data_IF_212509662085
#
_entry.id   IF_212509662085
#
_cell.length_a   1.000
_cell.length_b   1.000
_cell.length_c   1.000
_cell.angle_alpha   90.00
_cell.angle_beta   90.00
_cell.angle_gamma   90.00
#
_symmetry.space_group_name_H-M   'P 1'
#
loop_
_entity.id
_entity.type
_entity.pdbx_description
1 polymer ?
#
# COMPACT_ATOMS: atom_id res chain seq x y z
N UNK A 1 10.12 5.87 3.55
CA UNK A 1 9.47 6.82 4.74
C UNK A 1 10.37 8.38 4.45
N UNK A 2 8.85 9.10 3.71
CA UNK A 2 9.53 10.31 3.04
C UNK A 2 9.37 11.71 4.37
N UNK A 3 10.62 11.95 4.28
CA UNK A 3 10.63 13.64 5.31
C UNK A 3 10.38 14.64 4.59
N UNK A 4 9.80 15.46 4.62
CA UNK A 4 9.29 17.08 4.18
C UNK A 4 10.10 17.90 5.15
N UNK A 5 10.76 18.62 4.78
CA UNK A 5 11.29 19.92 5.94
C UNK A 5 10.27 20.50 6.29
N UNK A 6 10.76 20.51 7.85
CA UNK A 6 9.44 20.83 9.20
C UNK A 6 8.36 20.19 9.49
N UNK A 7 7.99 18.96 8.59
CA UNK A 7 7.00 17.77 8.56
C UNK A 7 7.94 16.74 10.09
N UNK A 8 7.32 16.50 10.72
CA UNK A 8 6.85 15.65 12.15
C UNK A 8 6.08 14.21 11.30
N UNK A 9 7.41 13.07 11.69
CA UNK A 9 7.37 11.61 11.05
C UNK A 9 7.07 10.88 12.50
N UNK A 10 6.09 9.84 11.92
CA UNK A 10 5.82 8.94 12.84
C UNK A 10 5.68 7.53 12.04
N UNK A 11 7.12 6.74 12.02
CA UNK A 11 6.88 5.60 11.66
C UNK A 11 6.60 4.71 12.63
N UNK A 12 5.67 3.55 12.10
CA UNK A 12 5.07 2.60 12.59
C UNK A 12 5.68 1.26 12.35
N UNK A 13 5.94 0.21 13.82
CA UNK A 13 6.25 -1.46 13.01
C UNK A 13 5.37 -1.93 14.31
N UNK A 14 5.45 -3.02 13.91
CA UNK A 14 5.13 -4.20 14.97
C UNK A 14 5.75 -4.56 16.03
N UNK A 15 7.11 -5.08 15.39
CA UNK A 15 8.23 -5.04 16.67
C UNK A 15 9.34 -3.85 16.77
N UNK A 16 9.22 -3.38 17.83
CA UNK A 16 10.00 -2.25 17.87
C UNK A 16 12.00 -2.74 18.23
N UNK A 17 12.40 -3.97 18.22
CA UNK A 17 13.60 -4.22 18.33
C UNK A 17 13.86 -4.43 16.92
N UNK A 18 13.12 -4.34 15.51
CA UNK A 18 13.61 -3.96 14.70
C UNK A 18 14.13 -2.54 14.26
N UNK A 19 13.83 -1.59 14.75
CA UNK A 19 13.62 -0.44 14.61
C UNK A 19 15.62 0.14 14.09
N UNK A 20 16.45 -0.86 14.18
CA UNK A 20 17.86 -0.14 14.86
C UNK A 20 17.73 0.42 13.00
N UNK A 21 17.73 0.10 12.02
CA UNK A 21 18.04 0.41 10.99
C UNK A 21 17.35 1.32 10.30
N UNK A 22 15.95 1.78 10.47
CA UNK A 22 15.90 2.43 10.34
C UNK A 22 16.19 3.91 11.32
N UNK A 23 16.58 3.70 12.41
CA UNK A 23 17.38 4.66 13.48
C UNK A 23 18.62 5.36 12.66
N UNK A 24 19.61 4.34 12.32
CA UNK A 24 21.06 4.10 11.56
C UNK A 24 20.45 4.89 10.52
N UNK A 25 19.66 4.69 9.70
CA UNK A 25 19.16 5.55 8.16
C UNK A 25 18.85 6.74 8.58
N UNK A 26 17.94 7.21 9.51
CA UNK A 26 17.55 8.46 9.64
C UNK A 26 18.98 9.50 10.71
N UNK A 27 19.54 8.62 11.21
CA UNK A 27 21.27 9.60 11.30
C UNK A 27 21.69 10.29 10.10
N UNK A 28 22.12 8.87 9.08
CA UNK A 28 22.82 9.33 8.48
C UNK A 28 22.42 10.21 7.15
N UNK A 29 21.34 10.54 7.32
CA UNK A 29 20.36 11.51 6.79
C UNK A 29 19.86 12.76 7.36
N UNK A 30 20.56 12.71 8.28
CA UNK A 30 20.29 14.15 9.41
C UNK A 30 18.70 14.41 9.82
N UNK A 31 18.07 13.26 9.84
CA UNK A 31 16.39 13.73 9.65
C UNK A 31 16.16 13.16 11.14
N UNK A 32 15.12 13.48 11.86
CA UNK A 32 14.44 13.36 13.00
C UNK A 32 12.84 12.58 12.21
N UNK A 33 12.82 11.44 13.11
CA UNK A 33 11.48 10.88 13.04
C UNK A 33 11.43 9.79 14.08
N UNK A 34 9.90 9.94 14.30
CA UNK A 34 9.64 9.31 16.11
C UNK A 34 8.68 7.63 15.51
N UNK A 35 9.43 6.62 16.06
CA UNK A 35 8.86 5.15 16.36
C UNK A 35 8.28 4.53 17.00
N UNK A 36 6.90 4.71 16.37
CA UNK A 36 6.09 3.67 17.97
C UNK A 36 6.05 2.27 16.80
N UNK A 37 5.20 1.69 18.11
CA UNK A 37 4.53 0.20 18.19
C UNK A 37 3.17 -0.10 17.35
N UNK A 38 2.99 -0.38 16.47
CA UNK A 38 1.50 -0.45 15.89
C UNK A 38 1.46 -1.83 14.77
N UNK A 39 0.59 -2.67 15.53
CA UNK A 39 -0.05 -3.89 14.40
C UNK A 39 -1.19 -3.74 13.97
N UNK A 40 -1.16 -3.61 12.81
CA UNK A 40 -2.42 -2.57 11.59
C UNK A 40 -3.61 -4.48 11.92
N UNK A 41 -3.49 -5.55 12.44
CA UNK A 41 -3.69 -6.40 12.72
C UNK A 41 -4.67 -5.98 13.97
N UNK A 42 -4.37 -5.35 15.41
CA UNK A 42 -4.78 -4.77 16.19
C UNK A 42 -5.46 -3.78 16.61
N UNK A 43 -6.72 -3.76 16.59
CA UNK A 43 -7.31 -2.19 16.70
C UNK A 43 -6.96 -1.72 17.98
N UNK A 44 -6.17 -2.04 19.11
CA UNK A 44 -5.52 -1.52 19.96
C UNK A 44 -4.73 -0.90 19.88
N UNK A 45 -3.83 -1.59 19.55
CA UNK A 45 -2.49 -0.92 18.99
C UNK A 45 -2.65 0.16 18.34
N UNK A 46 -3.32 -0.02 17.31
CA UNK A 46 -3.50 1.00 15.91
C UNK A 46 -4.24 2.93 16.90
N UNK A 47 -5.56 2.26 17.69
CA UNK A 47 -6.08 3.37 18.61
C UNK A 47 -5.08 4.10 19.79
N UNK A 48 -4.20 3.56 20.25
CA UNK A 48 -3.34 3.85 21.51
C UNK A 48 -2.05 4.39 20.30
N UNK A 49 -1.71 4.08 19.36
CA UNK A 49 -0.85 5.22 18.13
C UNK A 49 -1.55 6.11 17.67
N UNK A 50 -2.75 6.33 17.52
CA UNK A 50 -3.49 7.40 17.22
C UNK A 50 -3.33 8.46 17.96
N UNK A 51 -3.84 7.89 19.28
CA UNK A 51 -4.33 9.12 20.60
C UNK A 51 -3.00 9.24 20.86
N UNK A 52 -2.05 8.74 20.87
CA UNK A 52 -0.62 9.53 21.50
C UNK A 52 -0.17 10.89 20.50
N UNK A 53 0.15 9.94 18.82
CA UNK A 53 0.02 11.44 18.15
C UNK A 53 -1.14 12.31 18.22
N UNK A 54 -2.09 12.25 18.70
CA UNK A 54 -3.31 13.41 18.23
C UNK A 54 -2.88 13.92 19.96
N UNK A 55 -2.55 13.63 21.26
CA UNK A 55 -2.23 13.73 22.45
C UNK A 55 -0.62 15.32 22.07
N UNK A 56 0.00 14.41 21.47
CA UNK A 56 1.21 15.34 21.21
C UNK A 56 1.11 16.57 20.22
N UNK A 57 0.54 15.98 18.78
CA UNK A 57 0.80 16.99 17.92
C UNK A 57 -0.59 17.82 17.83
N UNK A 58 -1.66 17.23 18.22
CA UNK A 58 -3.00 18.19 18.20
C UNK A 58 -3.68 17.75 16.45
N UNK A 59 -2.96 17.10 15.60
CA UNK A 59 -3.41 16.99 14.26
C UNK A 59 -2.57 15.37 13.94
N UNK A 60 -3.31 15.02 12.90
CA UNK A 60 -2.46 14.45 11.96
C UNK A 60 -2.95 14.54 10.23
N UNK A 61 -2.49 15.06 9.71
CA UNK A 61 -2.07 15.47 7.99
C UNK A 61 -2.35 14.54 6.92
N UNK A 62 -1.31 13.66 7.29
CA UNK A 62 -1.25 12.46 6.37
C UNK A 62 -0.97 11.21 7.42
N UNK A 63 -1.91 10.69 6.51
CA UNK A 63 -1.50 8.51 6.68
C UNK A 63 -0.88 7.99 5.38
N UNK A 64 -0.25 7.21 5.60
CA UNK A 64 0.37 6.65 4.81
C UNK A 64 0.04 5.26 5.22
N UNK A 65 -1.03 4.01 4.14
CA UNK A 65 -1.36 2.79 4.70
C UNK A 65 -0.17 1.96 4.13
N UNK A 66 1.23 1.53 4.32
CA UNK A 66 2.08 1.20 3.90
C UNK A 66 2.33 -0.65 4.18
N UNK A 67 1.63 -1.04 4.85
CA UNK A 67 1.81 -2.32 5.84
C UNK A 67 1.16 -3.14 4.83
N UNK A 68 1.63 -3.92 4.54
CA UNK A 68 1.32 -4.95 3.38
C UNK A 68 2.73 -6.43 3.60
N UNK A 69 2.18 -7.70 3.49
CA UNK A 69 2.33 -9.08 2.99
C UNK A 69 2.26 -9.48 1.89
N UNK A 70 3.30 -10.26 1.41
CA UNK A 70 3.20 -11.05 0.12
C UNK A 70 2.33 -12.48 0.80
N UNK A 71 1.86 -12.74 -0.68
CA UNK A 71 1.31 -14.47 -1.05
C UNK A 71 1.33 -15.13 -1.71
N UNK A 72 2.04 -16.27 -1.96
CA UNK A 72 1.94 -17.35 -2.86
C UNK A 72 1.57 -18.60 -2.68
N UNK A 73 0.99 -19.14 -3.36
CA UNK A 73 -0.23 -20.13 -3.08
C UNK A 73 -1.18 -19.90 -4.22
N UNK A 74 -1.45 -21.21 -5.10
CA UNK A 74 -3.08 -21.43 -5.51
C UNK A 74 -4.29 -21.37 -4.36
N UNK A 75 -5.03 -20.89 -4.88
CA UNK A 75 -6.62 -21.07 -4.32
C UNK A 75 -6.57 -22.45 -3.50
N UNK A 76 -6.33 -23.29 -4.33
CA UNK A 76 -6.42 -24.74 -3.80
C UNK A 76 -5.71 -25.17 -2.39
N UNK A 77 -4.31 -24.52 -2.58
CA UNK A 77 -3.03 -24.59 -1.77
C UNK A 77 -3.44 -23.78 -0.51
N UNK A 78 -3.84 -23.21 -0.44
CA UNK A 78 -4.30 -21.90 0.62
C UNK A 78 -5.15 -22.46 1.67
N UNK A 79 -4.23 -21.81 2.86
CA UNK A 79 -5.55 -22.90 4.12
C UNK A 79 -6.81 -21.20 4.26
N UNK A 80 -7.40 -21.47 5.20
CA UNK A 80 -8.72 -20.40 5.59
C UNK A 80 -8.09 -19.25 6.87
N UNK A 81 -7.00 -19.77 7.05
CA UNK A 81 -6.16 -19.15 7.97
C UNK A 81 -5.00 -18.03 7.25
N UNK A 82 -4.68 -18.52 6.20
CA UNK A 82 -3.84 -17.81 5.28
C UNK A 82 -4.58 -17.00 4.80
N UNK A 83 -5.75 -16.82 3.82
CA UNK A 83 -6.80 -16.14 3.00
C UNK A 83 -7.05 -15.20 3.97
N UNK A 84 -7.38 -15.53 5.77
CA UNK A 84 -7.73 -14.56 6.50
C UNK A 84 -6.41 -13.75 6.79
N UNK A 85 -5.56 -14.05 7.19
CA UNK A 85 -4.19 -13.38 7.53
C UNK A 85 -3.88 -12.56 6.51
N UNK A 86 -3.54 -12.86 4.93
CA UNK A 86 -3.86 -11.60 4.24
C UNK A 86 -4.72 -10.74 3.72
N UNK A 87 -5.84 -11.07 3.75
CA UNK A 87 -6.56 -10.12 4.04
C UNK A 87 -6.77 -9.01 4.95
N UNK A 88 -6.92 -9.68 6.65
CA UNK A 88 -6.41 -8.98 7.25
C UNK A 88 -5.26 -7.90 7.64
N UNK A 89 -4.42 -8.17 7.09
CA UNK A 89 -3.05 -7.20 6.69
C UNK A 89 -3.05 -6.62 5.88
N UNK A 90 -3.56 -6.65 4.73
CA UNK A 90 -3.24 -5.67 3.40
C UNK A 90 -4.79 -5.01 3.48
N UNK A 91 -5.94 -5.62 3.46
CA UNK A 91 -6.80 -4.77 3.77
C UNK A 91 -7.62 -4.44 4.82
N UNK A 92 -7.89 -5.12 5.66
CA UNK A 92 -9.02 -4.69 7.29
C UNK A 92 -7.83 -4.03 7.79
N UNK A 93 -6.30 -3.76 7.95
CA UNK A 93 -5.53 -3.63 7.95
C UNK A 93 -5.24 -2.07 7.44
N UNK A 94 -5.53 -1.23 6.60
CA UNK A 94 -5.53 -0.28 6.10
C UNK A 94 -6.95 0.01 6.42
N UNK A 95 -7.88 -0.23 6.46
CA UNK A 95 -9.51 -0.15 6.76
C UNK A 95 -9.58 0.54 8.82
N UNK A 96 -8.84 -0.33 9.39
CA UNK A 96 -8.29 -0.09 10.95
C UNK A 96 -7.60 1.04 10.70
N UNK A 97 -6.58 1.71 10.38
CA UNK A 97 -5.54 2.87 10.22
C UNK A 97 -6.63 4.36 10.15
N UNK A 98 -7.45 4.11 9.27
CA UNK A 98 -8.25 4.96 8.03
C UNK A 98 -9.61 5.30 8.74
N UNK A 99 -9.63 4.09 9.61
CA UNK A 99 -11.32 4.31 10.85
C UNK A 99 -10.58 5.20 11.95
N UNK A 100 -9.23 5.04 12.59
CA UNK A 100 -8.86 5.45 13.29
C UNK A 100 -8.62 6.66 13.20
N UNK A 101 -8.41 7.39 12.31
CA UNK A 101 -7.33 8.40 11.90
C UNK A 101 -8.66 9.75 11.21
N UNK A 102 -9.76 9.29 10.03
CA UNK A 102 -10.87 9.54 9.62
C UNK A 102 -11.73 10.51 10.92
N UNK A 103 -11.52 10.08 11.74
CA UNK A 103 -12.68 11.26 12.34
C UNK A 103 -11.62 12.84 12.75
N UNK A 104 -10.19 12.76 12.74
CA UNK A 104 -9.63 14.13 13.19
C UNK A 104 -9.22 14.52 11.95
N UNK A 105 -8.97 14.05 10.71
CA UNK A 105 -9.17 14.61 9.79
C UNK A 105 -10.59 15.44 8.87
N UNK A 106 -11.71 14.90 9.63
CA UNK A 106 -12.83 14.98 9.19
C UNK A 106 -13.09 16.31 10.14
N UNK A 107 -12.94 16.34 11.48
CA UNK A 107 -12.88 17.68 12.39
C UNK A 107 -12.43 19.16 11.62
N UNK A 108 -10.82 18.45 11.68
CA UNK A 108 -9.91 19.63 10.81
C UNK A 108 -10.06 20.17 9.39
N UNK A 109 -11.44 19.16 8.76
CA UNK A 109 -11.74 19.55 6.98
C UNK A 109 -10.01 19.22 6.28
N UNK A 110 -9.20 18.45 6.13
CA UNK A 110 -8.06 18.33 5.73
C UNK A 110 -7.36 17.18 5.60
N UNK A 111 -6.72 16.46 5.50
CA UNK A 111 -5.71 15.85 5.51
C UNK A 111 -5.77 14.69 4.01
N UNK A 112 -5.16 13.51 3.96
CA UNK A 112 -4.55 12.83 2.61
C UNK A 112 -4.13 11.33 3.28
N UNK A 113 -4.76 11.05 2.89
CA UNK A 113 -4.77 8.87 3.07
C UNK A 113 -4.18 9.07 1.98
N UNK A 114 -2.95 8.11 1.71
CA UNK A 114 -2.42 6.99 0.69
C UNK A 114 -2.22 6.19 1.47
N UNK A 115 -3.11 4.97 0.34
CA UNK A 115 -2.67 3.92 0.40
C UNK A 115 -2.16 2.64 -0.36
N UNK A 116 -1.36 2.42 -0.23
CA UNK A 116 0.16 1.69 -0.63
C UNK A 116 -0.81 -0.31 -1.39
N UNK A 117 -1.37 -0.12 -2.13
CA UNK A 117 -1.44 -0.77 -3.66
C UNK A 117 -0.78 -1.83 -4.25
N UNK A 118 -1.00 -2.07 -4.99
CA UNK A 118 -0.27 -2.66 -6.24
C UNK A 118 -0.70 -2.92 -7.99
N UNK A 119 0.21 -2.78 -9.27
CA UNK A 119 0.04 -3.02 -9.84
C UNK A 119 -1.09 -4.82 -9.82
N UNK A 120 -0.90 -5.42 -8.94
CA UNK A 120 -1.51 -6.67 -8.54
C UNK A 120 -3.62 -6.29 -7.84
N UNK A 121 -3.07 -4.74 -7.68
CA UNK A 121 -4.72 -4.39 -7.58
C UNK A 121 -5.72 -4.04 -8.76
N UNK A 122 -5.06 -3.79 -9.88
CA UNK A 122 -5.35 -3.71 -10.92
C UNK A 122 -5.53 -4.76 -12.04
N UNK A 123 -4.53 -5.90 -11.76
CA UNK A 123 -4.55 -7.09 -12.32
C UNK A 123 -4.27 -8.13 -11.34
N UNK A 124 -5.04 -9.39 -12.30
CA UNK A 124 -4.44 -10.76 -11.27
C UNK A 124 -3.15 -11.15 -12.01
N UNK A 125 -1.94 -11.82 -10.44
CA UNK A 125 -0.97 -12.49 -10.61
C UNK A 125 -1.20 -13.86 -10.36
N UNK A 126 -0.42 -14.38 -11.10
CA UNK A 126 -0.72 -16.25 -10.35
C UNK A 126 -0.27 -16.78 -9.37
N UNK A 127 -0.26 -16.95 -8.70
CA UNK A 127 0.02 -17.85 -6.88
C UNK A 127 -0.57 -16.35 -5.92
N UNK A 128 -0.59 -15.42 -6.83
CA UNK A 128 -0.85 -14.19 -5.81
C UNK A 128 -2.64 -14.38 -5.56
N UNK A 129 -3.41 -15.06 -6.11
CA UNK A 129 -4.78 -14.81 -5.95
C UNK A 129 -5.38 -14.18 -4.12
N UNK A 130 -5.45 -14.35 -3.30
CA UNK A 130 -5.18 -13.38 -1.96
C UNK A 130 -4.99 -12.95 -1.81
N UNK A 131 -3.36 -12.11 -2.18
CA UNK A 131 -2.64 -10.63 -2.59
C UNK A 131 -3.55 -9.70 -3.53
N UNK A 132 -3.42 -10.23 -4.25
CA UNK A 132 -4.53 -9.38 -5.43
C UNK A 132 -5.45 -8.77 -5.06
N UNK A 133 -6.69 -9.93 -4.87
CA UNK A 133 -8.12 -9.81 -4.06
C UNK A 133 -7.96 -8.91 -2.88
N UNK A 134 -6.76 -8.67 -1.81
CA UNK A 134 -6.53 -7.97 -0.74
C UNK A 134 -6.30 -6.54 -1.57
N UNK A 135 -5.61 -6.51 -3.07
CA UNK A 135 -4.99 -4.77 -3.52
C UNK A 135 -6.35 -4.62 -4.12
N UNK A 136 -7.00 -5.12 -4.94
CA UNK A 136 -8.29 -5.18 -5.49
C UNK A 136 -9.45 -4.47 -4.51
N UNK A 137 -9.09 -4.73 -3.29
CA UNK A 137 -10.15 -4.11 -2.04
C UNK A 137 -9.67 -3.06 -1.51
N UNK A 138 -8.04 -3.05 -1.84
CA UNK A 138 -7.97 -1.44 -1.93
C UNK A 138 -8.31 0.01 -2.23
N UNK A 139 -8.25 -0.95 -3.75
CA UNK A 139 -8.65 0.24 -4.57
C UNK A 139 -9.87 0.49 -4.76
N UNK A 140 -10.83 -0.12 -4.71
CA UNK A 140 -12.40 -0.29 -4.48
C UNK A 140 -12.59 0.36 -3.21
N UNK A 141 -11.93 0.71 -2.38
CA UNK A 141 -12.08 1.19 -1.05
C UNK A 141 -11.58 2.34 -1.28
N UNK A 142 -10.20 2.43 -1.74
CA UNK A 142 -9.70 3.94 -1.60
C UNK A 142 -11.19 4.88 -2.75
N UNK A 143 -11.06 4.45 -4.26
CA UNK A 143 -12.35 5.20 -4.76
C UNK A 143 -13.51 5.23 -4.13
N UNK A 144 -14.04 4.44 -3.42
CA UNK A 144 -15.16 4.22 -2.52
C UNK A 144 -15.15 5.62 -1.47
N UNK A 145 -14.32 5.39 -1.09
CA UNK A 145 -13.73 6.95 0.17
C UNK A 145 -13.49 8.26 -0.41
N UNK A 146 -12.60 8.29 -1.40
CA UNK A 146 -12.35 9.73 -2.46
C UNK A 146 -13.76 10.25 -2.67
N UNK A 147 -14.92 9.45 -3.13
CA UNK A 147 -15.95 9.66 -4.06
C UNK A 147 -17.09 10.89 -3.59
N UNK A 148 -16.71 11.02 -2.23
CA UNK A 148 -18.17 11.25 -0.56
C UNK A 148 -16.86 11.84 -0.19
N UNK A 149 -15.73 11.48 0.36
CA UNK A 149 -15.30 12.20 1.76
C UNK A 149 -14.39 13.44 1.02
N UNK A 150 -13.79 13.46 -0.05
CA UNK A 150 -13.11 14.38 -0.47
C UNK A 150 -13.51 15.78 -0.94
N UNK A 151 -15.24 15.64 -1.57
CA UNK A 151 -15.92 16.85 -1.67
C UNK A 151 -16.72 17.14 -0.39
N UNK A 152 -16.41 16.60 0.71
CA UNK A 152 -17.54 16.67 1.44
C UNK A 152 -16.83 17.11 2.86
N UNK A 153 -15.66 16.46 3.25
CA UNK A 153 -14.82 16.95 3.94
C UNK A 153 -13.26 17.47 3.70
N UNK A 154 -12.86 17.61 2.24
CA UNK A 154 -11.67 18.16 2.26
C UNK A 154 -10.25 17.04 2.15
N UNK A 155 -11.18 15.80 2.62
CA UNK A 155 -9.45 14.50 3.07
C UNK A 155 -9.43 14.38 1.58
N UNK A 156 -8.30 14.62 1.04
CA UNK A 156 -7.74 13.72 -0.14
C UNK A 156 -7.39 12.11 -0.12
N UNK A 157 -7.71 10.96 -1.27
CA UNK A 157 -7.49 9.86 -1.12
C UNK A 157 -6.35 9.62 -2.28
N UNK A 158 -5.60 9.16 -2.21
CA UNK A 158 -4.68 8.36 -3.17
C UNK A 158 -3.76 6.40 -3.17
N UNK A 159 -4.63 5.68 -3.96
CA UNK A 159 -4.01 4.73 -4.25
C UNK A 159 -2.82 4.72 -5.33
N UNK A 160 -1.58 4.30 -4.42
CA UNK A 160 -0.05 4.53 -5.22
C UNK A 160 -0.24 2.54 -5.60
N UNK A 161 0.42 2.29 -6.58
CA UNK A 161 0.19 1.41 -7.56
C UNK A 161 1.50 0.86 -8.21
N UNK A 162 2.54 0.43 -6.59
CA UNK A 162 3.77 0.24 -7.36
C UNK A 162 3.94 -1.26 -8.39
N UNK A 163 5.01 -1.55 -9.20
CA UNK A 163 5.17 -2.62 -9.74
C UNK A 163 6.25 -3.69 -8.80
N UNK A 164 7.37 -4.20 -8.82
CA UNK A 164 7.93 -4.90 -8.07
C UNK A 164 9.62 -3.75 -7.74
N UNK A 165 9.48 -4.16 -5.97
CA UNK A 165 10.57 -2.83 -5.37
C UNK A 165 11.23 -3.85 -4.77
N UNK A 166 12.48 -3.51 -5.13
CA UNK A 166 13.65 -3.82 -4.37
C UNK A 166 13.54 -3.53 -2.56
N UNK A 167 13.01 -4.68 -1.99
CA UNK A 167 12.81 -4.43 -0.52
C UNK A 167 12.76 -5.65 -0.25
N UNK A 168 12.66 -6.08 1.58
CA UNK A 168 12.44 -7.46 2.14
C UNK A 168 11.41 -7.48 2.06
N UNK A 169 10.37 -7.40 0.95
CA UNK A 169 9.01 -7.50 0.77
C UNK A 169 9.12 -9.07 0.28
N UNK A 170 9.83 -9.84 -0.47
CA UNK A 170 10.58 -10.68 -0.94
C UNK A 170 11.09 -11.95 -0.07
N UNK A 171 11.86 -10.98 0.98
CA UNK A 171 12.60 -12.07 1.45
C UNK A 171 11.44 -12.34 2.75
N UNK A 172 10.43 -11.31 2.99
CA UNK A 172 9.78 -11.34 3.77
C UNK A 172 8.27 -12.69 3.59
N UNK A 173 7.98 -12.90 2.69
CA UNK A 173 7.07 -13.20 1.25
C UNK A 173 8.01 -15.24 1.84
N UNK A 174 9.13 -15.53 1.61
CA UNK A 174 9.76 -16.46 1.39
C UNK A 174 10.05 -17.19 2.83
N UNK A 175 10.19 -16.32 3.84
CA UNK A 175 10.04 -16.30 5.15
C UNK A 175 8.80 -16.98 5.51
N UNK A 176 7.72 -16.23 5.35
CA UNK A 176 6.43 -16.76 5.38
C UNK A 176 6.13 -17.94 4.91
N UNK A 177 6.37 -18.27 3.40
CA UNK A 177 5.84 -19.41 3.17
C UNK A 177 6.30 -20.98 3.82
N UNK A 178 7.94 -20.65 4.42
CA UNK A 178 9.25 -21.12 5.36
C UNK A 178 7.86 -21.55 6.13
N UNK A 179 7.31 -20.77 6.69
CA UNK A 179 6.68 -20.82 8.46
C UNK A 179 5.36 -21.74 7.63
N UNK A 180 4.74 -21.53 6.89
CA UNK A 180 3.51 -22.57 6.66
C UNK A 180 3.66 -23.55 6.03
N UNK A 181 4.67 -24.29 5.96
CA UNK A 181 5.00 -26.00 5.27
C UNK A 181 5.63 -25.70 4.42
N UNK A 182 6.59 -24.41 3.92
CA UNK A 182 7.53 -24.50 2.64
C UNK A 182 6.69 -25.01 1.45
N UNK A 183 7.36 -25.10 0.13
CA UNK A 183 6.27 -25.12 -1.23
C UNK A 183 5.78 -26.64 -1.43
N UNK A 184 4.73 -26.39 -1.33
CA UNK A 184 3.84 -28.08 -1.68
C UNK A 184 4.34 -28.66 -2.88
N UNK A 185 4.62 -30.02 -2.61
CA UNK A 185 5.12 -31.37 -3.89
C UNK A 185 4.02 -31.59 -3.85
N UNK A 186 3.63 -30.69 -5.36
CA UNK A 186 2.01 -31.36 -5.69
C UNK A 186 2.36 -30.76 -7.36
N UNK A 187 1.43 -30.44 -7.60
CA UNK A 187 0.95 -30.61 -9.44
C UNK A 187 1.04 -28.91 -9.82
N UNK A 188 0.96 -28.14 -8.95
CA UNK A 188 1.17 -26.71 -8.92
C UNK A 188 2.50 -26.36 -9.27
N UNK A 189 3.53 -27.18 -8.09
CA UNK A 189 4.66 -26.71 -8.16
C UNK A 189 5.65 -26.68 -9.46
N UNK A 190 5.56 -27.08 -10.68
CA UNK A 190 6.31 -27.20 -11.91
C UNK A 190 5.44 -25.69 -12.16
N UNK A 191 4.39 -25.66 -12.44
CA UNK A 191 4.06 -24.08 -12.59
C UNK A 191 4.22 -23.06 -12.13
N UNK A 192 4.20 -22.80 -10.91
CA UNK A 192 4.82 -22.13 -9.93
C UNK A 192 6.51 -21.67 -10.28
N UNK A 193 7.45 -22.96 -10.64
CA UNK A 193 8.59 -22.39 -10.79
C UNK A 193 8.44 -21.95 -12.58
N UNK A 194 7.88 -22.15 -13.31
CA UNK A 194 7.86 -21.29 -14.79
C UNK A 194 7.72 -19.87 -14.57
N UNK A 195 6.45 -19.71 -13.45
CA UNK A 195 5.95 -18.43 -13.29
C UNK A 195 6.72 -17.53 -12.56
N UNK A 196 7.95 -17.97 -11.62
CA UNK A 196 8.92 -17.49 -10.85
C UNK A 196 9.99 -17.57 -11.74
N UNK A 197 10.42 -18.21 -12.10
CA UNK A 197 11.98 -18.14 -13.62
C UNK A 197 11.55 -17.20 -14.21
N UNK A 198 10.02 -17.12 -14.95
CA UNK A 198 9.77 -16.02 -16.13
C UNK A 198 9.57 -14.59 -15.25
N UNK A 199 9.22 -14.48 -13.93
CA UNK A 199 9.36 -13.16 -13.15
C UNK A 199 10.78 -12.45 -13.32
N UNK A 200 11.58 -13.69 -12.64
CA UNK A 200 13.24 -13.62 -12.77
C UNK A 200 13.86 -12.84 -14.12
N UNK A 201 13.34 -13.94 -14.79
CA UNK A 201 14.20 -13.55 -16.13
C UNK A 201 13.15 -11.62 -16.98
N UNK A 202 12.02 -11.76 -16.77
CA UNK A 202 11.79 -10.40 -16.77
C UNK A 202 12.59 -8.70 -15.98
N UNK A 203 12.46 -9.58 -14.43
CA UNK A 203 12.93 -8.64 -13.02
C UNK A 203 14.65 -8.65 -13.75
N UNK A 204 15.39 -9.30 -14.53
CA UNK A 204 16.94 -9.14 -15.10
C UNK A 204 17.03 -8.51 -16.44
N UNK A 205 15.75 -8.45 -17.50
CA UNK A 205 15.92 -7.84 -18.90
C UNK A 205 16.02 -6.51 -18.48
N UNK A 206 17.36 -6.10 -19.68
CA UNK A 206 17.58 -4.82 -20.02
C UNK A 206 16.41 -3.65 -21.06
N UNK A 207 15.89 -4.88 -21.72
CA UNK A 207 14.82 -4.45 -22.66
C UNK A 207 13.13 -3.85 -22.13
N UNK A 208 13.24 -2.34 -22.66
CA UNK A 208 11.85 -1.87 -22.06
C UNK A 208 12.13 -1.34 -20.11
N UNK A 209 11.25 -1.02 -20.12
CA UNK A 209 11.33 -0.21 -18.93
C UNK A 209 11.75 -0.96 -17.74
N UNK A 210 12.41 -1.03 -16.73
CA UNK A 210 12.71 -1.55 -15.60
C UNK A 210 11.78 -1.81 -14.46
N UNK A 211 11.44 -3.25 -14.87
CA UNK A 211 10.84 -4.15 -13.99
C UNK A 211 10.73 -3.72 -12.21
N UNK A 212 12.04 -3.57 -11.73
CA UNK A 212 11.99 -3.38 -10.86
C UNK A 212 12.38 -2.14 -10.20
N UNK A 213 11.83 -1.57 -9.48
CA UNK A 213 12.23 -0.25 -8.70
C UNK A 213 12.70 -0.13 -7.30
N UNK A 214 13.06 0.73 -6.75
CA UNK A 214 13.81 1.24 -5.60
C UNK A 214 12.62 1.85 -4.70
N UNK A 215 12.92 1.54 -3.49
CA UNK A 215 12.06 2.09 -2.29
C UNK A 215 11.81 3.86 -2.48
N UNK A 216 13.06 4.42 -3.12
CA UNK A 216 13.43 5.91 -2.85
C UNK A 216 12.59 6.19 -3.86
N UNK A 217 12.46 5.59 -5.19
CA UNK A 217 11.59 6.28 -6.37
C UNK A 217 10.25 5.87 -6.05
N UNK A 218 10.03 4.87 -5.39
CA UNK A 218 8.49 4.37 -5.06
C UNK A 218 8.08 6.09 -3.91
N UNK A 219 8.96 6.24 -3.22
CA UNK A 219 8.40 7.52 -2.31
C UNK A 219 8.78 8.44 -2.87
N UNK A 220 9.22 9.22 -3.99
CA UNK A 220 9.36 10.17 -4.53
C UNK A 220 7.85 10.52 -5.30
N UNK A 221 7.23 8.99 -5.80
CA UNK A 221 5.69 9.26 -5.94
C UNK A 221 4.94 10.03 -5.04
N UNK A 222 5.07 9.01 -4.21
CA UNK A 222 4.58 9.19 -2.82
C UNK A 222 4.54 11.47 -2.46
N UNK A 223 5.78 11.44 -2.64
CA UNK A 223 6.06 13.04 -1.87
C UNK A 223 5.75 13.98 -3.35
N UNK A 224 5.50 13.71 -4.55
CA UNK A 224 4.67 14.36 -5.63
C UNK A 224 3.14 14.41 -5.22
N UNK A 225 2.70 13.29 -4.80
CA UNK A 225 0.96 13.44 -4.46
C UNK A 225 1.36 13.82 -3.29
N UNK A 226 1.97 13.85 -2.19
CA UNK A 226 1.71 15.28 -1.20
C UNK A 226 1.65 16.44 -1.17
N UNK A 227 2.47 16.82 -2.16
CA UNK A 227 2.83 18.12 -2.68
C UNK A 227 2.02 19.04 -3.77
N UNK A 228 1.22 18.00 -4.37
CA UNK A 228 0.36 18.34 -5.45
C UNK A 228 -1.14 18.98 -4.67
N UNK A 229 -1.44 20.31 -5.05
CA UNK A 229 -2.68 20.85 -4.71
C UNK A 229 -3.97 19.60 -5.37
N UNK A 230 -4.09 19.08 -6.20
CA UNK A 230 -4.76 18.31 -6.79
C UNK A 230 -4.74 16.78 -6.86
N UNK A 231 -4.13 16.08 -5.99
CA UNK A 231 -3.53 14.57 -6.25
C UNK A 231 -4.52 13.49 -6.58
N UNK A 232 -3.71 13.12 -7.74
CA UNK A 232 -4.39 11.65 -7.86
C UNK A 232 -5.51 10.38 -7.09
N UNK A 233 -6.33 10.44 -7.66
CA UNK A 233 -7.08 9.42 -6.54
C UNK A 233 -6.02 8.17 -7.04
N UNK A 234 -5.55 7.80 -7.69
CA UNK A 234 -4.34 6.51 -8.43
C UNK A 234 -3.18 6.73 -9.03
N UNK A 235 -2.30 6.26 -8.92
CA UNK A 235 -0.82 6.56 -9.47
C UNK A 235 -0.56 5.09 -9.83
N UNK A 236 0.16 4.98 -10.66
CA UNK A 236 1.45 4.08 -11.18
C UNK A 236 2.93 4.27 -10.69
N UNK A 237 3.56 4.14 -10.50
CA UNK A 237 5.07 4.48 -9.61
C UNK A 237 6.02 4.24 -11.01
N UNK A 238 6.05 3.62 -11.85
CA UNK A 238 6.83 3.51 -12.92
C UNK A 238 6.08 3.08 -14.60
N UNK A 239 7.47 3.63 -15.46
CA UNK A 239 6.46 3.07 -16.70
C UNK A 239 5.93 1.79 -17.00
N UNK A 240 6.69 0.88 -16.17
CA UNK A 240 6.22 -0.63 -16.36
C UNK A 240 5.01 -1.32 -15.92
N UNK A 241 5.48 -0.22 -14.83
CA UNK A 241 3.48 -0.50 -14.05
C UNK A 241 2.50 0.41 -15.19
N UNK A 242 2.62 1.40 -15.52
CA UNK A 242 1.62 1.71 -16.39
C UNK A 242 1.25 1.07 -17.22
N UNK A 243 2.37 0.79 -18.37
CA UNK A 243 2.27 -0.21 -19.39
C UNK A 243 1.70 -1.52 -19.13
N UNK A 244 1.79 -2.26 -18.07
CA UNK A 244 1.35 -3.71 -17.98
C UNK A 244 -0.07 -3.00 -17.72
N UNK A 245 -0.40 -2.48 -16.77
CA UNK A 245 -2.12 -1.87 -16.45
C UNK A 245 -2.79 -1.52 -17.98
N UNK A 246 -1.81 -0.67 -18.56
CA UNK A 246 -3.05 0.01 -19.22
C UNK A 246 -3.94 -0.12 -20.25
N UNK A 247 -4.19 -1.66 -20.45
CA UNK A 247 -5.87 -2.55 -20.46
C UNK A 247 -6.66 -1.69 -19.79
N UNK A 248 -6.28 -1.84 -18.45
CA UNK A 248 -7.45 -1.73 -17.31
C UNK A 248 -7.65 -0.08 -17.32
N UNK A 249 -6.29 0.79 -17.40
CA UNK A 249 -6.42 1.85 -16.68
C UNK A 249 -6.66 3.02 -18.37
N UNK A 250 -6.81 2.96 -19.07
CA UNK A 250 -6.74 3.36 -20.38
C UNK A 250 -7.39 4.63 -20.88
N UNK A 251 -8.68 4.05 -20.04
CA UNK A 251 -10.21 4.85 -20.31
C UNK A 251 -9.78 6.55 -18.95
N UNK A 252 -9.43 5.96 -17.75
CA UNK A 252 -9.48 6.63 -16.53
C UNK A 252 -8.13 6.38 -15.99
N UNK A 253 -7.02 6.87 -16.37
CA UNK A 253 -5.63 6.53 -15.84
C UNK A 253 -5.47 6.76 -14.32
N UNK A 254 -5.91 8.15 -13.64
CA UNK A 254 -5.55 8.92 -12.76
C UNK A 254 -7.17 8.51 -12.24
N UNK A 255 -8.11 8.07 -12.18
CA UNK A 255 -9.09 7.28 -11.73
C UNK A 255 -9.83 9.04 -10.98
N UNK A 256 -10.14 10.21 -11.78
CA UNK A 256 -10.62 11.18 -11.93
C UNK A 256 -11.90 11.37 -12.45
N UNK A 257 -12.12 10.89 -13.77
CA UNK A 257 -13.33 10.36 -14.51
C UNK A 257 -14.49 10.11 -13.89
N UNK A 258 -13.91 8.87 -13.21
CA UNK A 258 -14.73 7.99 -12.44
C UNK A 258 -14.96 8.43 -11.25
N UNK A 259 -14.28 9.56 -10.25
CA UNK A 259 -14.59 10.12 -9.44
C UNK A 259 -15.64 11.06 -9.46
N UNK A 260 -15.34 11.81 -10.47
CA UNK A 260 -16.61 12.81 -11.22
C UNK A 260 -17.99 12.14 -11.45
N UNK A 261 -17.82 11.76 -12.50
CA UNK A 261 -19.19 10.27 -12.45
C UNK A 261 -19.49 10.34 -11.81
N UNK A 262 -19.47 8.86 -10.59
CA UNK A 262 -19.90 8.96 -9.31
C UNK A 262 -21.12 10.03 -8.75
N UNK A 263 -19.53 11.48 -8.23
CA UNK A 263 -20.39 12.14 -7.63
C UNK A 263 -21.51 12.92 -8.02
N UNK A 264 -21.19 13.06 -9.53
CA UNK A 264 -22.70 13.59 -10.38
C UNK A 264 -23.88 12.88 -10.43
N UNK A 265 -23.30 11.23 -10.33
CA UNK A 265 -24.66 10.37 -10.75
C UNK A 265 -25.57 9.73 -9.50
N UNK A 266 -24.54 9.80 -8.43
CA UNK A 266 -25.43 9.17 -7.11
C UNK A 266 -25.19 10.23 -5.81
N UNK A 267 -24.55 11.28 -6.13
CA UNK A 267 -24.59 12.49 -4.81
C UNK A 267 -25.12 13.50 -5.02
N UNK A 268 -25.17 13.78 -6.92
CA UNK A 268 -25.52 15.19 -7.08
C UNK A 268 -24.52 16.51 -6.57
N UNK A 269 -23.50 15.95 -6.57
CA UNK A 269 -22.02 16.89 -6.39
C UNK A 269 -21.77 17.75 -7.82
#
# INVERSE_FOLDING_TARGET
LCILIETQVYATMRNLDKRVALDKEAEAQGVSLSVMRLDVRDTATVQQCVDAIMEQEGRIDVLVNNAGAGFARSTEQATEEEVEWVMDVNFKGTVRCTKAVIPHMRKARSGHIINISSVGGLMGLPFNEMYCAAKFAVEGYTESMASYITPSFGIKFTAVEPGAISTQFEASLMDNIGKTGGLLQDEYLPVLHQYIGAAQKNGASTEGPAVVQTADEVAEVIMGCLEAENPPVRVRTSEWAELHTKLKTQSDPDGTLLQAHIGQHFLGL
#
